data_IF_733421324704
#
_entry.id   IF_733421324704
#
_cell.length_a   1.000
_cell.length_b   1.000
_cell.length_c   1.000
_cell.angle_alpha   90.00
_cell.angle_beta   90.00
_cell.angle_gamma   90.00
#
_symmetry.space_group_name_H-M   'P 1'
#
loop_
_entity.id
_entity.type
_entity.pdbx_description
1 polymer ?
#
# COMPACT_ATOMS: atom_id res chain seq x y z
N UNK A 1 -7.27 15.44 -0.23
CA UNK A 1 -5.69 16.11 -0.16
C UNK A 1 -4.50 15.65 -1.24
N UNK A 2 -3.79 15.56 -1.99
CA UNK A 2 -3.16 14.49 -3.12
C UNK A 2 -2.09 14.18 -1.92
N UNK A 3 -1.73 12.57 -2.37
CA UNK A 3 -0.70 11.74 -1.89
C UNK A 3 0.16 12.31 -2.62
N UNK A 4 1.59 12.40 -2.11
CA UNK A 4 2.91 12.55 -2.76
C UNK A 4 2.83 11.06 -2.72
N UNK A 5 3.36 10.80 -4.48
CA UNK A 5 3.82 9.56 -5.04
C UNK A 5 5.55 9.53 -4.74
N UNK A 6 6.38 10.56 -5.02
CA UNK A 6 7.47 10.93 -5.08
C UNK A 6 8.04 10.76 -3.41
N UNK A 7 6.95 10.56 -2.53
CA UNK A 7 7.89 11.23 -0.84
C UNK A 7 8.81 9.66 -0.70
N UNK A 8 9.81 9.55 -0.18
CA UNK A 8 10.58 8.27 0.43
C UNK A 8 10.52 7.70 2.16
N UNK A 9 10.40 6.56 2.07
CA UNK A 9 10.72 6.50 3.81
C UNK A 9 12.03 5.54 3.60
N UNK A 10 13.26 5.95 4.65
CA UNK A 10 14.35 5.09 4.80
C UNK A 10 13.73 3.98 6.00
N UNK A 11 14.24 2.64 5.83
CA UNK A 11 14.28 1.86 6.46
C UNK A 11 15.25 1.24 6.91
N UNK A 12 15.55 1.19 8.52
CA UNK A 12 16.79 1.14 9.28
C UNK A 12 17.00 -0.21 10.24
N UNK A 13 17.00 -1.11 9.29
CA UNK A 13 17.44 -2.69 9.52
C UNK A 13 18.68 -2.96 10.29
N UNK A 14 18.84 -3.42 11.77
CA UNK A 14 20.00 -3.62 12.35
C UNK A 14 20.54 -4.80 11.38
N UNK A 15 22.25 -4.53 11.08
CA UNK A 15 22.98 -5.05 10.44
C UNK A 15 23.08 -5.10 9.07
N UNK A 16 22.11 -4.88 8.74
CA UNK A 16 21.69 -4.20 6.58
C UNK A 16 21.89 -2.87 6.75
N UNK A 17 22.29 -3.26 4.90
CA UNK A 17 22.16 -1.71 4.39
C UNK A 17 20.81 -0.97 4.54
N UNK A 18 21.07 0.50 4.95
CA UNK A 18 19.30 1.38 5.07
C UNK A 18 18.61 0.85 4.05
N UNK A 19 17.31 0.51 3.78
CA UNK A 19 16.78 0.27 2.40
C UNK A 19 15.80 1.40 2.07
N UNK A 20 16.00 2.86 1.03
CA UNK A 20 15.10 3.68 0.88
C UNK A 20 13.91 2.97 0.15
N UNK A 21 12.44 3.58 0.43
CA UNK A 21 11.50 3.11 -0.27
C UNK A 21 11.01 3.78 -0.97
N UNK A 22 10.09 4.10 -2.14
CA UNK A 22 9.84 5.45 -2.67
C UNK A 22 8.50 4.57 -3.87
N UNK A 23 7.05 5.05 -3.38
CA UNK A 23 5.77 4.24 -4.16
C UNK A 23 6.24 4.36 -5.42
N UNK A 24 6.00 3.11 -6.14
CA UNK A 24 6.04 2.94 -7.81
C UNK A 24 4.33 2.39 -8.25
N UNK A 25 4.18 3.14 -9.33
CA UNK A 25 2.76 3.23 -9.93
C UNK A 25 3.22 2.05 -10.64
N UNK A 26 2.27 1.24 -11.25
CA UNK A 26 2.25 0.49 -12.57
C UNK A 26 0.88 0.52 -13.15
N UNK A 27 0.91 1.26 -14.39
CA UNK A 27 -0.48 0.75 -14.91
C UNK A 27 -0.51 -0.28 -16.00
N UNK A 28 -1.70 -1.05 -15.83
CA UNK A 28 -1.62 -2.70 -16.99
C UNK A 28 -3.14 -2.88 -17.25
N UNK A 29 -3.20 -3.47 -18.10
CA UNK A 29 -4.62 -3.97 -18.96
C UNK A 29 -4.50 -5.13 -18.54
N UNK A 30 -5.90 -5.97 -18.20
CA UNK A 30 -6.11 -7.12 -17.88
C UNK A 30 -7.72 -7.59 -18.22
N UNK A 31 -7.60 -8.39 -19.33
CA UNK A 31 -9.01 -8.59 -20.01
C UNK A 31 -10.15 -7.88 -20.17
N UNK A 32 -9.71 -6.71 -20.38
CA UNK A 32 -10.45 -5.75 -20.59
C UNK A 32 -10.93 -3.96 -19.83
N UNK A 33 -10.22 -4.55 -18.23
CA UNK A 33 -10.25 -4.39 -16.95
C UNK A 33 -8.97 -3.11 -16.85
N UNK A 34 -8.68 -2.09 -16.71
CA UNK A 34 -7.86 -0.89 -16.19
C UNK A 34 -7.38 -1.11 -14.88
N UNK A 35 -6.12 -1.39 -14.72
CA UNK A 35 -5.39 -2.19 -13.34
C UNK A 35 -4.56 -0.80 -12.75
N UNK A 36 -4.06 -0.46 -11.52
CA UNK A 36 -3.21 0.65 -11.47
C UNK A 36 -2.89 -0.05 -9.97
N UNK A 37 -1.38 -0.63 -10.40
CA UNK A 37 -0.76 -1.07 -9.10
C UNK A 37 0.11 -0.16 -8.21
N UNK A 38 -0.20 -0.31 -7.07
CA UNK A 38 1.00 0.47 -6.04
C UNK A 38 1.51 -0.50 -5.24
N UNK A 39 2.85 -0.34 -5.42
CA UNK A 39 4.17 -1.06 -4.52
C UNK A 39 4.67 -0.03 -3.42
N UNK A 40 5.77 -0.37 -2.27
CA UNK A 40 6.01 0.21 -1.63
C UNK A 40 5.76 1.53 -0.93
N UNK A 41 4.37 0.95 -0.10
CA UNK A 41 3.49 2.01 0.48
C UNK A 41 3.44 2.40 1.77
N UNK A 42 5.12 2.24 2.55
CA UNK A 42 5.24 2.56 3.73
C UNK A 42 5.30 4.01 3.29
N UNK A 43 6.18 4.47 2.81
CA UNK A 43 6.08 6.51 2.40
C UNK A 43 4.69 7.07 3.01
N UNK A 44 3.44 6.13 2.21
CA UNK A 44 2.14 6.73 2.26
C UNK A 44 1.49 6.51 3.93
N UNK A 45 1.73 6.05 4.40
CA UNK A 45 1.69 6.02 5.80
C UNK A 45 2.41 5.81 6.63
N UNK A 46 3.74 6.57 6.65
CA UNK A 46 4.61 7.06 7.10
C UNK A 46 3.77 7.69 9.17
N UNK A 47 3.12 8.62 8.65
CA UNK A 47 2.32 9.47 9.79
C UNK A 47 2.07 8.19 10.94
N UNK A 48 1.48 6.79 10.37
CA UNK A 48 0.86 6.10 11.50
C UNK A 48 2.08 5.31 11.63
N UNK A 49 2.99 4.71 10.78
CA UNK A 49 4.13 4.23 11.58
C UNK A 49 4.91 4.90 12.50
N UNK A 50 4.87 6.27 12.37
CA UNK A 50 5.72 7.31 13.72
C UNK A 50 4.74 6.90 14.70
N UNK A 51 3.57 6.32 14.65
CA UNK A 51 2.71 6.33 16.40
C UNK A 51 3.17 5.04 16.97
N UNK A 52 3.90 3.91 15.96
CA UNK A 52 4.23 2.59 16.58
C UNK A 52 5.73 3.38 17.39
N UNK A 53 4.97 3.34 19.24
CA UNK A 53 6.12 3.48 20.20
C UNK A 53 7.99 2.40 19.87
N UNK A 54 7.27 1.49 19.97
CA UNK A 54 8.72 0.05 19.67
C UNK A 54 9.28 0.60 18.41
N UNK A 55 10.70 0.87 18.73
CA UNK A 55 11.42 0.64 17.36
C UNK A 55 11.59 -0.33 16.56
N UNK A 56 11.54 -1.70 17.24
CA UNK A 56 11.50 -2.98 16.71
C UNK A 56 10.30 -3.32 15.73
N UNK A 57 8.96 -3.21 16.55
CA UNK A 57 7.79 -3.14 15.58
C UNK A 57 7.31 -2.25 14.75
N UNK A 58 8.28 -0.77 14.87
CA UNK A 58 8.05 0.38 13.74
C UNK A 58 8.65 -0.09 12.78
N UNK A 59 9.96 -0.91 12.62
CA UNK A 59 11.16 -1.58 11.55
C UNK A 59 10.30 -3.05 11.12
N UNK A 60 9.82 -3.55 12.11
CA UNK A 60 8.74 -4.36 11.35
C UNK A 60 7.68 -3.99 10.26
N UNK A 61 7.04 -2.99 10.98
CA UNK A 61 6.03 -2.69 10.07
C UNK A 61 6.16 -1.95 8.70
N UNK A 62 7.23 -1.67 8.95
CA UNK A 62 8.00 -0.61 7.60
C UNK A 62 8.62 -1.80 6.11
N UNK A 63 8.92 -3.01 7.02
CA UNK A 63 9.66 -3.86 6.18
C UNK A 63 8.47 -4.54 5.59
N UNK A 64 6.90 -4.92 6.70
CA UNK A 64 6.13 -5.52 5.81
C UNK A 64 4.70 -4.50 4.96
N UNK A 65 5.40 -3.25 5.13
CA UNK A 65 4.72 -2.07 4.40
C UNK A 65 5.39 -1.85 3.05
N UNK A 66 6.67 -2.42 2.94
CA UNK A 66 7.53 -2.34 1.75
C UNK A 66 7.25 -2.83 0.38
N UNK A 67 6.63 -4.69 1.13
CA UNK A 67 6.43 -5.70 0.31
C UNK A 67 5.51 -5.52 -0.09
N UNK A 68 4.49 -4.51 0.83
CA UNK A 68 2.73 -4.60 0.35
C UNK A 68 2.47 -3.59 -0.52
N UNK A 69 1.22 -4.20 -1.31
CA UNK A 69 1.26 -3.30 -2.41
C UNK A 69 -0.78 -3.12 -2.59
N UNK A 70 -0.78 -2.03 -3.40
CA UNK A 70 -2.43 -1.59 -3.48
C UNK A 70 -2.49 -2.20 -4.76
N UNK A 71 -3.77 -2.56 -5.23
CA UNK A 71 -4.51 -2.81 -6.63
C UNK A 71 -5.97 -1.65 -6.80
N UNK A 72 -6.15 -0.94 -7.73
CA UNK A 72 -7.09 -0.51 -8.02
C UNK A 72 -7.65 -0.44 -9.36
N UNK A 73 -8.56 -1.13 -9.63
CA UNK A 73 -9.61 -1.79 -10.50
C UNK A 73 -10.59 -0.16 -11.21
N UNK A 74 -10.70 0.08 -12.15
CA UNK A 74 -12.01 1.10 -12.70
C UNK A 74 -13.42 0.07 -12.34
N UNK A 75 -13.68 -1.06 -12.81
CA UNK A 75 -14.23 -1.85 -12.90
C UNK A 75 -14.23 -2.41 -11.23
N UNK A 76 -15.65 -3.13 -10.90
CA UNK A 76 -15.71 -4.27 -9.94
C UNK A 76 -15.17 -5.83 -10.78
N UNK A 77 -14.77 -6.39 -9.89
CA UNK A 77 -13.75 -7.56 -9.96
C UNK A 77 -13.52 -8.58 -8.72
N UNK A 78 -14.64 -9.62 -9.16
CA UNK A 78 -14.56 -10.16 -7.73
C UNK A 78 -14.18 -11.40 -7.75
N UNK A 79 -13.26 -11.64 -9.21
CA UNK A 79 -12.50 -13.00 -9.49
C UNK A 79 -10.76 -12.97 -9.82
N UNK A 80 -10.64 -12.31 -8.41
CA UNK A 80 -8.76 -12.40 -8.05
C UNK A 80 -8.37 -13.46 -7.45
N UNK A 81 -7.78 -14.56 -8.04
CA UNK A 81 -7.03 -16.09 -7.56
C UNK A 81 -6.28 -14.95 -6.60
N UNK A 82 -6.03 -15.27 -5.13
CA UNK A 82 -4.93 -15.28 -4.58
C UNK A 82 -5.56 -13.89 -3.12
N UNK A 83 -6.73 -14.02 -3.11
CA UNK A 83 -7.36 -13.55 -2.03
C UNK A 83 -7.28 -12.68 -1.36
N UNK A 84 -7.08 -11.04 -2.16
CA UNK A 84 -6.28 -9.96 -1.37
C UNK A 84 -7.55 -9.01 -0.55
N UNK A 85 -7.26 -8.84 0.06
CA UNK A 85 -8.24 -8.28 1.19
C UNK A 85 -8.98 -7.00 0.74
N UNK A 86 -10.11 -6.81 0.05
CA UNK A 86 -11.08 -5.44 -0.83
C UNK A 86 -12.05 -5.39 -0.09
N UNK A 87 -11.97 -4.12 -1.37
CA UNK A 87 -13.63 -3.15 -0.91
C UNK A 87 -14.03 -2.83 -2.13
N UNK A 88 -15.12 -2.16 -1.99
CA UNK A 88 -16.23 -2.11 -3.44
C UNK A 88 -16.26 -2.79 -4.31
N UNK A 89 -16.45 -4.35 -3.79
CA UNK A 89 -16.86 -5.11 -4.97
C UNK A 89 -15.24 -5.33 -5.72
N UNK A 90 -14.22 -5.84 -5.35
CA UNK A 90 -12.75 -5.93 -5.84
C UNK A 90 -12.07 -4.80 -6.28
N UNK A 91 -12.79 -3.49 -6.14
CA UNK A 91 -12.29 -2.62 -7.45
C UNK A 91 -11.22 -1.75 -6.70
N UNK A 92 -11.06 -1.61 -4.87
CA UNK A 92 -10.01 -1.57 -4.19
C UNK A 92 -9.52 -2.60 -3.41
N UNK A 93 -8.05 -3.17 -3.60
CA UNK A 93 -7.31 -4.50 -3.04
C UNK A 93 -6.47 -4.34 -2.27
N UNK A 94 -6.09 -4.69 -1.47
CA UNK A 94 -4.45 -4.99 -1.07
C UNK A 94 -3.98 -6.06 -0.68
N UNK A 95 -2.77 -6.04 -0.63
CA UNK A 95 -1.68 -7.71 -0.40
C UNK A 95 -1.09 -7.16 1.05
N UNK A 96 -1.56 -6.83 1.74
CA UNK A 96 -1.67 -6.30 3.13
C UNK A 96 -2.33 -6.81 4.11
N UNK A 97 -1.90 -7.75 5.44
CA UNK A 97 -3.10 -8.43 5.95
C UNK A 97 -3.48 -7.87 7.40
N UNK A 98 -2.94 -6.92 7.51
CA UNK A 98 -3.26 -6.01 8.73
C UNK A 98 -2.51 -7.07 10.13
N UNK A 99 -1.42 -7.34 9.86
CA UNK A 99 -0.18 -8.10 11.05
C UNK A 99 0.50 -6.98 12.04
N UNK A 100 0.60 -5.37 11.72
CA UNK A 100 0.53 -4.59 12.61
C UNK A 100 -0.69 -4.12 13.24
N UNK A 101 -0.77 -3.55 14.38
CA UNK A 101 -1.93 -3.36 15.32
C UNK A 101 -2.38 -2.19 15.01
N UNK A 102 -1.49 -1.08 14.95
CA UNK A 102 -1.63 0.45 14.71
C UNK A 102 -2.35 0.77 13.13
N UNK A 103 -2.05 -0.28 12.43
CA UNK A 103 -2.28 0.18 10.90
C UNK A 103 -3.42 -1.37 10.43
N UNK A 104 -4.38 -0.83 10.32
CA UNK A 104 -5.52 -1.70 9.54
C UNK A 104 -5.37 -1.80 8.19
N UNK A 105 -6.16 -2.87 7.62
CA UNK A 105 -6.37 -3.02 6.44
C UNK A 105 -7.15 -2.10 5.77
N UNK A 106 -7.98 -1.60 6.47
CA UNK A 106 -9.05 -0.24 6.76
C UNK A 106 -8.62 0.59 6.19
N UNK A 107 -7.08 1.37 6.72
CA UNK A 107 -5.99 2.27 6.54
C UNK A 107 -5.75 2.01 5.71
N UNK A 108 -5.10 1.14 4.83
CA UNK A 108 -4.30 0.93 3.71
C UNK A 108 -5.47 0.68 2.32
N UNK A 109 -6.70 0.60 2.19
CA UNK A 109 -8.11 0.62 1.65
C UNK A 109 -8.42 2.03 1.67
N UNK A 110 -8.03 2.97 2.38
CA UNK A 110 -8.41 4.57 2.61
C UNK A 110 -7.08 5.11 1.61
N UNK A 111 -6.05 4.77 1.65
CA UNK A 111 -4.82 5.48 1.29
C UNK A 111 -5.84 4.77 -0.42
N UNK A 112 -5.61 3.57 -0.53
CA UNK A 112 -6.23 3.02 -2.04
C UNK A 112 -7.56 3.86 -2.95
N UNK A 113 -8.22 4.06 -1.43
CA UNK A 113 -9.35 5.01 -2.21
C UNK A 113 -8.61 6.47 -2.17
N UNK A 114 -7.77 7.25 -1.72
CA UNK A 114 -7.35 8.59 -2.12
C UNK A 114 -6.47 8.45 -3.50
N UNK A 115 -5.33 7.25 -3.53
CA UNK A 115 -4.94 6.97 -5.17
C UNK A 115 -5.62 6.89 -6.14
N UNK A 116 -7.12 6.29 -5.98
CA UNK A 116 -7.72 6.49 -7.08
C UNK A 116 -8.49 7.58 -7.15
N UNK A 117 -8.82 8.63 -6.58
CA UNK A 117 -9.15 9.41 -6.81
C UNK A 117 -8.11 10.80 -7.72
N UNK A 118 -6.77 10.26 -7.48
CA UNK A 118 -5.71 11.26 -7.73
C UNK A 118 -5.02 10.55 -8.56
N UNK A 119 -5.10 8.97 -8.88
CA UNK A 119 -4.89 8.56 -10.20
C UNK A 119 -5.95 8.31 -11.38
N UNK A 120 -7.29 8.36 -11.34
CA UNK A 120 -8.28 8.56 -12.08
C UNK A 120 -7.57 9.39 -13.36
N UNK A 121 -8.22 8.68 -14.71
CA UNK A 121 -7.47 9.64 -15.64
C UNK A 121 -8.78 11.19 -16.09
#
# INVERSE_FOLDING_TARGET
>A
MALDLNCTYTIDVPFQAPQIVTPTVKRRSRGGLNLISVRGIVPLLADKLATIADPGDRTHAAVVLSRAGIVICDTADPDWDDDPLSRESGRLRTTYRGDIPQITVADVLDVAAQLRTQLAP
#
